data_IF_186227748447
#
_entry.id   IF_186227748447
#
_cell.length_a   1.000
_cell.length_b   1.000
_cell.length_c   1.000
_cell.angle_alpha   90.00
_cell.angle_beta   90.00
_cell.angle_gamma   90.00
#
_symmetry.space_group_name_H-M   'P 1'
#
loop_
_entity.id
_entity.type
_entity.pdbx_description
1 polymer ?
#
# COMPACT_ATOMS: atom_id res chain seq x y z
N UNK A 1 -5.40 16.57 0.31
CA UNK A 1 -5.45 15.50 -0.91
C UNK A 1 -4.30 14.29 -0.43
N UNK A 2 -3.30 14.96 -0.15
CA UNK A 2 -1.87 13.76 -0.02
C UNK A 2 -2.26 12.08 0.90
N UNK A 3 -2.73 12.86 1.79
CA UNK A 3 -3.75 11.31 2.81
C UNK A 3 -4.81 10.53 1.91
N UNK A 4 -5.74 11.04 1.48
CA UNK A 4 -6.47 10.12 0.63
C UNK A 4 -6.15 9.39 -0.52
N UNK A 5 -4.69 10.19 -1.64
CA UNK A 5 -4.04 9.51 -2.92
C UNK A 5 -3.35 8.07 -1.94
N UNK A 6 -2.57 8.53 -0.66
CA UNK A 6 -1.90 7.42 -0.04
C UNK A 6 -3.09 6.46 0.11
N UNK A 7 -3.99 6.50 0.80
CA UNK A 7 -4.90 5.89 1.54
C UNK A 7 -6.05 4.81 0.43
N UNK A 8 -5.94 5.65 -1.20
CA UNK A 8 -6.19 4.61 -1.97
C UNK A 8 -4.89 4.17 -2.82
N UNK A 9 -3.94 4.03 -2.78
CA UNK A 9 -2.68 3.58 -3.25
C UNK A 9 -2.40 2.21 -2.47
N UNK A 10 -2.67 2.27 -1.25
CA UNK A 10 -2.49 1.50 -0.25
C UNK A 10 -3.47 0.62 -0.91
N UNK A 11 -4.59 0.92 -0.92
CA UNK A 11 -5.91 -0.11 -1.17
C UNK A 11 -5.95 -0.83 -2.55
N UNK A 12 -5.56 -0.37 -3.72
CA UNK A 12 -5.02 -0.22 -4.82
C UNK A 12 -4.35 -1.88 -4.68
N UNK A 13 -2.82 -1.43 -4.31
CA UNK A 13 -1.72 -2.64 -3.89
C UNK A 13 -2.42 -3.61 -3.58
N UNK A 14 -2.90 -3.63 -2.31
CA UNK A 14 -3.29 -4.55 -1.53
C UNK A 14 -4.39 -5.44 -2.76
N UNK A 15 -5.47 -4.89 -3.11
CA UNK A 15 -6.31 -5.60 -4.10
C UNK A 15 -5.88 -6.23 -5.18
N UNK A 16 -5.16 -5.96 -5.86
CA UNK A 16 -3.83 -6.32 -6.40
C UNK A 16 -3.31 -7.44 -6.08
N UNK A 17 -2.26 -7.24 -5.04
CA UNK A 17 -1.54 -8.16 -4.60
C UNK A 17 -2.58 -9.57 -4.26
N UNK A 18 -4.16 -9.50 -3.97
CA UNK A 18 -4.87 -10.51 -3.60
C UNK A 18 -5.44 -11.11 -5.01
N UNK A 19 -6.11 -10.27 -5.76
CA UNK A 19 -6.27 -11.00 -6.97
C UNK A 19 -5.16 -11.61 -7.73
N UNK A 20 -3.73 -11.34 -7.62
CA UNK A 20 -2.89 -11.83 -8.19
C UNK A 20 -2.54 -13.24 -7.37
N UNK A 21 -2.66 -13.25 -6.54
CA UNK A 21 -2.71 -14.60 -5.72
C UNK A 21 -3.71 -15.41 -5.60
N UNK A 22 -5.23 -14.88 -5.77
CA UNK A 22 -6.34 -15.72 -6.78
C UNK A 22 -6.02 -16.49 -8.02
N UNK A 23 -5.25 -15.57 -9.13
CA UNK A 23 -5.43 -16.45 -10.27
C UNK A 23 -3.74 -17.32 -10.32
N UNK A 24 -3.26 -16.75 -9.25
CA UNK A 24 -2.02 -17.54 -9.62
C UNK A 24 -2.82 -18.98 -8.88
N UNK A 25 -3.08 -19.26 -7.87
CA UNK A 25 -4.41 -20.17 -7.37
C UNK A 25 -4.75 -21.07 -8.10
N UNK A 26 -5.68 -20.05 -8.64
CA UNK A 26 -6.31 -21.46 -9.79
C UNK A 26 -5.52 -21.37 -10.48
N UNK A 27 -4.59 -20.77 -11.19
CA UNK A 27 -3.14 -21.56 -12.59
C UNK A 27 -2.89 -23.09 -11.52
N UNK A 28 -2.20 -22.46 -10.75
CA UNK A 28 -1.59 -23.48 -9.84
C UNK A 28 -1.98 -25.30 -9.61
N UNK A 29 -2.96 -24.40 -8.58
CA UNK A 29 -4.07 -25.45 -7.68
C UNK A 29 -3.17 -25.58 -6.44
N UNK A 30 -2.30 -25.19 -6.01
CA UNK A 30 -1.80 -25.39 -5.17
C UNK A 30 -1.32 -23.40 -5.12
N UNK A 31 -1.24 -22.76 -3.03
CA UNK A 31 -0.85 -21.64 -2.67
C UNK A 31 0.52 -22.84 -1.65
N UNK A 32 1.79 -21.84 -2.25
CA UNK A 32 3.20 -22.26 -1.36
C UNK A 32 2.91 -21.32 -0.58
N UNK A 33 3.47 -21.86 0.45
CA UNK A 33 3.64 -21.24 1.87
C UNK A 33 4.41 -19.51 2.15
N UNK A 34 4.83 -19.11 0.70
CA UNK A 34 5.55 -17.80 0.81
C UNK A 34 4.00 -16.92 -0.11
N UNK A 35 3.13 -17.20 -0.61
CA UNK A 35 2.26 -16.81 -0.87
C UNK A 35 0.95 -16.57 0.22
N UNK A 36 0.54 -17.59 0.77
CA UNK A 36 -0.24 -17.22 1.89
C UNK A 36 0.39 -16.39 2.88
N UNK A 37 1.75 -16.50 2.84
CA UNK A 37 2.34 -15.12 3.61
C UNK A 37 1.78 -14.00 3.04
N UNK A 38 2.20 -13.37 1.93
CA UNK A 38 2.17 -12.28 1.43
C UNK A 38 0.43 -12.31 1.15
N UNK A 39 -0.39 -13.07 1.18
CA UNK A 39 -2.23 -12.73 1.14
C UNK A 39 -1.86 -12.46 1.99
N UNK A 40 -1.76 -12.99 3.50
CA UNK A 40 -2.25 -12.03 5.15
C UNK A 40 -1.82 -11.19 4.81
N UNK A 41 -0.19 -10.48 4.50
CA UNK A 41 0.08 -9.21 4.59
C UNK A 41 -0.49 -8.10 3.69
N UNK A 42 -0.94 -8.41 2.28
CA UNK A 42 -1.98 -8.10 2.26
C UNK A 42 -3.63 -7.84 2.21
N UNK A 43 -3.72 -8.34 2.74
CA UNK A 43 -5.54 -8.43 3.86
C UNK A 43 -5.24 -7.69 4.86
N UNK A 44 -4.22 -7.40 5.70
CA UNK A 44 -3.96 -6.71 6.75
C UNK A 44 -3.75 -5.42 5.96
N UNK A 45 -2.49 -5.20 5.09
CA UNK A 45 -2.79 -3.75 4.49
C UNK A 45 -4.52 -3.27 3.93
N UNK A 46 -5.02 -4.45 3.54
CA UNK A 46 -6.31 -3.58 3.07
C UNK A 46 -7.27 -3.31 4.30
N UNK A 47 -7.24 -4.29 5.39
CA UNK A 47 -7.87 -3.78 6.69
C UNK A 47 -7.17 -2.08 7.06
N UNK A 48 -6.26 -2.12 6.87
CA UNK A 48 -5.26 -1.03 7.65
C UNK A 48 -6.17 0.71 6.69
N UNK A 49 -5.77 0.26 5.41
CA UNK A 49 -6.54 1.49 4.54
C UNK A 49 -7.49 1.64 4.51
N UNK A 50 -8.66 0.38 4.81
CA UNK A 50 -10.54 1.30 5.30
C UNK A 50 -10.01 1.54 6.48
N UNK A 51 -9.80 1.23 7.83
CA UNK A 51 -9.62 1.87 8.85
C UNK A 51 -9.12 3.17 8.55
N UNK A 52 -7.95 3.63 7.79
CA UNK A 52 -7.63 5.19 8.07
C UNK A 52 -8.10 5.52 6.88
N UNK A 53 -9.69 4.97 5.98
CA UNK A 53 -10.31 5.65 5.67
C UNK A 53 -11.19 6.72 6.20
N UNK A 54 -12.18 5.08 7.02
CA UNK A 54 -12.60 5.65 8.41
C UNK A 54 -12.45 7.12 9.08
N UNK A 55 -11.20 7.25 9.61
CA UNK A 55 -10.87 8.08 10.06
C UNK A 55 -9.59 9.11 9.77
N UNK A 56 -9.81 9.15 8.33
CA UNK A 56 -9.21 9.81 7.72
C UNK A 56 -8.89 11.31 7.92
N UNK A 57 -10.04 11.75 8.47
CA UNK A 57 -10.54 13.35 9.15
C UNK A 57 -9.71 13.59 10.20
N UNK A 58 -9.48 12.38 11.27
CA UNK A 58 -8.81 12.80 12.38
C UNK A 58 -7.36 12.44 11.95
N UNK A 59 -6.92 11.80 11.38
CA UNK A 59 -5.74 11.54 11.15
C UNK A 59 -4.93 12.72 10.17
N UNK A 60 -5.99 13.55 9.24
CA UNK A 60 -5.08 14.49 8.43
C UNK A 60 -4.43 15.98 8.76
N UNK A 61 -4.84 15.81 10.07
CA UNK A 61 -3.81 17.01 11.01
C UNK A 61 -2.21 16.33 11.20
N UNK A 62 -2.61 15.53 11.46
CA UNK A 62 -1.06 14.48 11.75
C UNK A 62 -1.04 14.44 10.67
N UNK A 63 -0.87 13.92 9.73
CA UNK A 63 -0.34 13.37 8.47
C UNK A 63 0.28 15.02 7.91
N UNK A 64 -0.66 16.45 7.94
CA UNK A 64 -0.36 17.36 7.13
C UNK A 64 1.07 17.87 7.86
N UNK A 65 0.95 17.96 9.11
CA UNK A 65 2.40 18.17 10.00
C UNK A 65 3.42 17.03 10.05
N UNK A 66 3.10 15.81 9.73
CA UNK A 66 4.42 15.03 9.68
C UNK A 66 4.79 14.89 8.21
N UNK A 67 3.79 15.45 7.21
CA UNK A 67 4.17 15.85 5.94
C UNK A 67 5.26 17.21 6.03
N UNK A 68 4.49 18.25 6.38
CA UNK A 68 5.17 19.38 5.96
C UNK A 68 6.66 19.35 6.72
N UNK A 69 6.93 18.57 8.36
CA UNK A 69 8.14 17.96 8.76
C UNK A 69 9.22 17.69 8.06
N UNK A 70 8.45 16.27 7.71
CA UNK A 70 9.67 15.30 6.68
C UNK A 70 10.09 16.14 5.61
N UNK A 71 8.93 17.08 5.04
CA UNK A 71 9.68 17.89 3.60
C UNK A 71 10.57 18.87 3.95
N UNK A 72 10.79 19.52 5.05
CA UNK A 72 11.68 20.46 5.63
C UNK A 72 12.71 19.63 6.01
N UNK A 73 13.12 18.50 6.55
CA UNK A 73 14.12 17.80 6.59
C UNK A 73 14.69 17.40 5.41
N UNK A 74 13.85 16.65 4.30
CA UNK A 74 14.29 15.82 3.13
C UNK A 74 14.59 16.77 2.00
N UNK A 75 13.54 18.07 2.08
CA UNK A 75 13.40 18.38 0.70
C UNK A 75 12.21 17.47 -0.35
N UNK A 76 11.75 16.94 -0.60
CA UNK A 76 10.71 15.82 -0.93
C UNK A 76 9.62 15.51 0.25
N UNK A 77 8.40 15.76 -0.81
CA UNK A 77 7.14 15.57 -0.24
C UNK A 77 7.33 13.97 0.42
N UNK A 78 6.62 13.42 1.58
CA UNK A 78 6.29 12.21 2.03
C UNK A 78 5.51 11.65 0.95
N UNK A 79 4.79 11.72 0.29
CA UNK A 79 3.70 11.51 -0.46
C UNK A 79 4.35 10.48 -2.48
N UNK A 80 5.47 11.28 -2.11
CA UNK A 80 6.40 11.18 -3.57
C UNK A 80 7.16 10.26 -3.17
N UNK A 81 7.16 9.92 -2.07
CA UNK A 81 8.35 8.75 -1.40
C UNK A 81 7.57 7.65 -1.24
N UNK A 82 6.78 7.55 -1.43
CA UNK A 82 5.71 6.34 -0.66
C UNK A 82 5.44 5.87 -2.25
N UNK A 83 4.91 7.05 -3.36
CA UNK A 83 4.54 6.48 -4.23
C UNK A 83 5.46 5.50 -5.29
N UNK A 84 6.98 5.98 -5.15
CA UNK A 84 8.39 6.06 -5.86
C UNK A 84 8.38 4.42 -5.04
N UNK A 85 8.54 4.11 -3.83
CA UNK A 85 8.27 3.07 -3.30
C UNK A 85 7.44 2.01 -3.76
N UNK A 86 5.96 2.18 -3.98
CA UNK A 86 5.17 1.47 -4.72
C UNK A 86 5.54 1.08 -5.99
N UNK A 87 5.51 2.30 -7.20
CA UNK A 87 6.51 2.03 -8.23
C UNK A 87 7.42 0.80 -8.23
N UNK A 88 8.58 1.13 -7.29
CA UNK A 88 9.48 0.35 -7.13
C UNK A 88 9.19 -1.29 -6.81
N UNK A 89 8.14 -1.86 -5.82
CA UNK A 89 7.58 -2.57 -5.18
C UNK A 89 6.92 -3.77 -6.66
N UNK A 90 6.26 -2.63 -7.38
CA UNK A 90 5.39 -2.94 -8.57
C UNK A 90 6.18 -3.66 -9.49
N UNK A 91 7.08 -2.80 -10.04
CA UNK A 91 8.24 -3.21 -11.00
C UNK A 91 9.27 -4.58 -10.64
N UNK A 92 9.26 -4.68 -9.35
CA UNK A 92 9.81 -5.93 -8.64
C UNK A 92 8.54 -7.18 -8.92
N UNK A 93 7.63 -7.00 -8.86
CA UNK A 93 6.37 -8.01 -8.55
C UNK A 93 5.96 -7.94 -10.35
N UNK A 94 6.31 -7.36 -11.10
CA UNK A 94 6.19 -7.68 -12.17
C UNK A 94 7.43 -8.22 -13.04
N UNK A 95 8.64 -8.12 -12.99
CA UNK A 95 9.68 -8.37 -13.33
C UNK A 95 9.84 -10.19 -12.92
N UNK A 96 9.13 -10.55 -11.66
CA UNK A 96 9.13 -12.22 -11.39
C UNK A 96 8.74 -12.74 -11.60
#
# INVERSE_FOLDING_TARGET
MGILSLIMSIFIFSTTVIVMSIVLWLKTNQLYTPDIIRLTGAIICLISSVILLIFKNKFEVTYNKFTEIFSQYTGVSLHVIVLSLFDYFWCLLLLK
#
